data_IF_366677872764
#
_entry.id   IF_366677872764
#
_cell.length_a   1.000
_cell.length_b   1.000
_cell.length_c   1.000
_cell.angle_alpha   90.00
_cell.angle_beta   90.00
_cell.angle_gamma   90.00
#
_symmetry.space_group_name_H-M   'P 1'
#
loop_
_entity.id
_entity.type
_entity.pdbx_description
1 polymer ?
#
# COMPACT_ATOMS: atom_id res chain seq x y z
N UNK A 1 9.48 -3.09 -14.58
CA UNK A 1 8.86 -2.40 -15.16
C UNK A 1 9.31 -1.35 -14.16
N UNK A 2 10.80 -0.93 -13.95
CA UNK A 2 11.30 -0.01 -13.01
C UNK A 2 11.61 1.31 -13.84
N UNK A 3 12.24 1.65 -14.89
CA UNK A 3 12.69 2.41 -15.55
C UNK A 3 11.94 3.63 -15.32
N UNK A 4 10.58 3.64 -15.70
CA UNK A 4 9.60 4.65 -16.02
C UNK A 4 9.47 5.46 -14.43
N UNK A 5 9.21 4.51 -13.24
CA UNK A 5 8.87 5.18 -11.90
C UNK A 5 10.25 6.14 -11.64
N UNK A 6 11.63 6.11 -12.16
CA UNK A 6 13.01 6.42 -11.14
C UNK A 6 12.59 8.08 -12.21
N UNK A 7 12.02 8.16 -13.48
CA UNK A 7 11.96 9.62 -14.00
C UNK A 7 11.36 10.35 -13.63
N UNK A 8 10.10 9.89 -13.29
CA UNK A 8 9.36 11.11 -13.02
C UNK A 8 9.64 11.29 -11.79
N UNK A 9 10.11 10.78 -10.89
CA UNK A 9 10.56 10.83 -9.33
C UNK A 9 12.03 11.93 -9.04
N UNK A 10 12.40 11.95 -10.62
CA UNK A 10 13.79 12.68 -10.33
C UNK A 10 13.08 14.03 -10.86
N UNK A 11 12.05 14.79 -11.17
CA UNK A 11 11.59 15.78 -11.16
C UNK A 11 10.51 16.28 -10.26
N UNK A 12 10.03 15.66 -9.88
CA UNK A 12 9.68 16.30 -8.33
C UNK A 12 10.12 15.53 -7.36
N UNK A 13 9.60 15.87 -5.92
CA UNK A 13 10.21 15.78 -4.37
C UNK A 13 9.31 14.74 -4.45
N UNK A 14 9.29 12.81 -5.36
CA UNK A 14 8.58 12.05 -5.10
C UNK A 14 8.69 11.37 -3.63
N UNK A 15 8.07 11.03 -2.57
CA UNK A 15 8.65 10.68 -1.50
C UNK A 15 7.74 9.23 -1.87
N UNK A 16 8.41 8.22 -1.91
CA UNK A 16 7.75 7.08 -2.72
C UNK A 16 6.99 6.45 -1.00
N UNK A 17 5.80 6.62 -1.43
CA UNK A 17 4.85 6.09 -0.75
C UNK A 17 4.16 4.38 -0.93
N UNK A 18 4.59 3.55 -0.16
CA UNK A 18 3.76 2.17 -0.80
C UNK A 18 2.46 2.60 -0.85
N UNK A 19 2.07 1.55 -1.75
CA UNK A 19 0.47 1.80 -1.69
C UNK A 19 -0.22 1.23 -0.71
N UNK A 20 0.58 0.02 0.35
CA UNK A 20 -0.13 -0.85 1.03
C UNK A 20 1.11 -0.78 2.71
N UNK A 21 0.72 -1.47 3.43
CA UNK A 21 1.26 -1.75 4.45
C UNK A 21 0.90 -3.04 4.95
N UNK A 22 2.05 -3.90 5.34
CA UNK A 22 1.71 -5.36 5.55
C UNK A 22 1.68 -5.29 6.84
N UNK A 23 0.69 -5.83 7.52
CA UNK A 23 0.41 -5.89 9.41
C UNK A 23 0.72 -7.59 9.50
N UNK A 24 1.33 -7.76 10.85
CA UNK A 24 1.19 -8.70 11.27
C UNK A 24 0.28 -10.11 11.57
N UNK A 25 -0.70 -9.20 11.62
CA UNK A 25 -2.16 -9.72 11.88
C UNK A 25 -3.43 -9.03 11.32
N UNK A 26 -4.78 -9.60 10.84
CA UNK A 26 -5.98 -8.89 10.19
C UNK A 26 -6.21 -7.75 10.96
N UNK A 27 -6.09 -7.56 12.89
CA UNK A 27 -6.67 -6.95 13.32
C UNK A 27 -5.79 -5.49 13.08
N UNK A 28 -4.51 -5.31 13.28
CA UNK A 28 -4.05 -4.54 13.31
C UNK A 28 -3.91 -3.13 11.98
N UNK A 29 -4.53 -4.16 10.59
CA UNK A 29 -5.08 -3.51 9.05
C UNK A 29 -6.12 -3.27 9.73
N UNK A 30 -7.26 -3.95 10.35
CA UNK A 30 -8.68 -3.37 10.31
C UNK A 30 -8.39 -1.90 11.76
N UNK A 31 -7.57 -1.87 12.76
CA UNK A 31 -7.60 -0.49 13.33
C UNK A 31 -7.56 0.78 12.12
N UNK A 32 -5.89 0.51 11.39
CA UNK A 32 -5.71 1.25 10.68
C UNK A 32 -6.50 1.49 9.64
N UNK A 33 -7.39 1.02 8.62
CA UNK A 33 -8.19 1.35 8.03
C UNK A 33 -9.42 2.06 8.46
N UNK A 34 -9.82 1.94 9.62
CA UNK A 34 -10.46 2.80 10.45
C UNK A 34 -9.83 4.27 10.61
N UNK A 35 -8.79 4.05 10.97
CA UNK A 35 -8.54 5.42 11.22
C UNK A 35 -8.06 6.34 9.99
N UNK A 36 -7.60 5.46 9.35
CA UNK A 36 -7.75 6.65 7.46
C UNK A 36 -9.38 6.70 7.11
N UNK A 37 -10.14 6.03 7.14
CA UNK A 37 -11.37 6.38 6.93
C UNK A 37 -11.71 7.68 7.56
N UNK A 38 -11.43 7.72 9.15
CA UNK A 38 -11.47 8.73 9.73
C UNK A 38 -10.76 10.32 9.35
N UNK A 39 -10.18 10.08 8.47
CA UNK A 39 -9.09 10.60 7.46
C UNK A 39 -10.06 11.41 5.63
N UNK A 40 -11.02 10.49 5.60
CA UNK A 40 -11.46 10.18 4.28
C UNK A 40 -10.54 9.72 3.30
N UNK A 41 -9.96 9.13 3.82
CA UNK A 41 -9.30 7.74 3.14
C UNK A 41 -9.56 6.68 2.59
N UNK A 42 -9.91 6.11 1.81
CA UNK A 42 -10.60 4.78 1.20
C UNK A 42 -9.49 3.74 1.61
N UNK A 43 -9.34 3.24 2.25
CA UNK A 43 -8.21 1.89 2.99
C UNK A 43 -9.32 0.47 2.66
N UNK A 44 -7.88 -0.70 2.44
CA UNK A 44 -8.57 -2.19 2.72
C UNK A 44 -7.73 -3.11 2.61
N UNK A 45 -8.12 -4.02 3.36
CA UNK A 45 -7.80 -4.90 4.44
C UNK A 45 -7.38 -6.36 2.76
N UNK A 46 -5.98 -6.44 2.49
CA UNK A 46 -6.36 -8.05 2.05
C UNK A 46 -4.78 -8.47 2.73
N UNK A 47 -5.32 -10.19 2.33
CA UNK A 47 -4.73 -11.00 2.69
C UNK A 47 -2.92 -11.14 2.05
N UNK A 48 -2.15 -11.13 2.42
CA UNK A 48 -1.18 -11.25 2.11
C UNK A 48 -1.00 -12.38 0.53
N UNK A 49 -0.84 -13.44 1.17
CA UNK A 49 -1.43 -14.49 -0.17
C UNK A 49 -2.04 -14.11 -1.14
N UNK A 50 -3.12 -13.14 -1.16
CA UNK A 50 -3.88 -12.72 -2.10
C UNK A 50 -2.88 -11.23 -2.92
N UNK A 51 -2.26 -10.74 -2.06
CA UNK A 51 -1.46 -9.43 -2.84
C UNK A 51 -0.13 -10.00 -3.99
N UNK A 52 0.59 -11.31 -3.28
CA UNK A 52 1.74 -12.20 -4.24
C UNK A 52 0.46 -12.98 -5.26
N UNK A 53 0.81 -12.47 -6.14
CA UNK A 53 0.00 -13.67 -7.22
C UNK A 53 0.85 -14.64 -7.19
N UNK A 54 -0.17 -15.59 -6.73
CA UNK A 54 1.11 -17.01 -6.74
C UNK A 54 1.15 -17.66 -8.48
N UNK A 55 2.69 -18.04 -8.66
CA UNK A 55 2.93 -18.23 -10.14
C UNK A 55 2.45 -19.54 -9.79
N UNK A 56 1.40 -20.15 -10.35
CA UNK A 56 1.25 -21.33 -11.14
C UNK A 56 1.27 -20.98 -12.72
#
# INVERSE_FOLDING_TARGET
MFGLFLLICSAMNCQFEPYGYIYPNEINCLIDREIEAGKGKIAECYPVDSVIPDKN
#
